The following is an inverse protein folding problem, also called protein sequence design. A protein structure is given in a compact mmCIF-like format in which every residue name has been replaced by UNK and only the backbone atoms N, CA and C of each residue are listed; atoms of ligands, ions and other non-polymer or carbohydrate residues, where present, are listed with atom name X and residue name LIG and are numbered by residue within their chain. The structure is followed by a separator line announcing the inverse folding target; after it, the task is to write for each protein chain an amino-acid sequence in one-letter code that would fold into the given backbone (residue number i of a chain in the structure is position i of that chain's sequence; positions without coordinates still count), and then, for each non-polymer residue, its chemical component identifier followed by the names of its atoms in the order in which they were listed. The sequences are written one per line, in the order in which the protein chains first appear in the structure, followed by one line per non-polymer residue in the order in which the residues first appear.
data_IF_178352653776
#
_entry.id   IF_178352653776
#
_cell.length_a   1.000
_cell.length_b   1.000
_cell.length_c   1.000
_cell.angle_alpha   90.00
_cell.angle_beta   90.00
_cell.angle_gamma   90.00
#
_symmetry.space_group_name_H-M   'P 1'
#
loop_
_entity.id
_entity.type
_entity.pdbx_description
1 polymer ?
#
# COMPACT_ATOMS: atom_id res chain seq x y z
N UNK A 1 13.37 -0.12 5.11
CA UNK A 1 13.35 -0.71 6.68
C UNK A 1 12.25 -1.73 6.46
N UNK A 2 11.36 -1.25 6.14
CA UNK A 2 9.76 -2.26 5.68
C UNK A 2 10.84 -3.53 4.89
N UNK A 3 10.90 -3.23 4.03
CA UNK A 3 11.00 -4.48 2.98
C UNK A 3 12.17 -4.66 2.74
N UNK A 4 13.22 -4.44 3.36
CA UNK A 4 14.59 -5.41 3.42
C UNK A 4 15.25 -5.28 4.76
N UNK A 5 14.56 -5.04 6.14
CA UNK A 5 14.32 -5.64 7.58
C UNK A 5 15.20 -4.63 8.23
N UNK A 6 15.01 -4.94 9.38
CA UNK A 6 16.36 -4.15 10.12
C UNK A 6 17.22 -5.43 10.76
N UNK A 7 18.58 -4.78 10.68
CA UNK A 7 19.88 -5.38 11.25
C UNK A 7 19.91 -5.37 13.18
N UNK A 8 19.59 -5.99 13.63
CA UNK A 8 19.77 -5.98 14.79
C UNK A 8 21.08 -6.79 15.53
N UNK A 9 21.76 -6.47 16.87
CA UNK A 9 22.11 -7.07 17.33
C UNK A 9 21.81 -7.27 18.42
N UNK A 10 22.33 -8.72 18.82
CA UNK A 10 21.52 -9.85 19.72
C UNK A 10 22.36 -10.31 20.89
N UNK A 11 22.46 -9.98 22.22
CA UNK A 11 23.58 -11.05 22.61
C UNK A 11 22.86 -12.66 23.44
N UNK A 12 24.04 -13.64 22.79
CA UNK A 12 23.88 -14.86 22.59
C UNK A 12 24.15 -15.78 23.98
N UNK A 13 24.56 -15.19 24.98
CA UNK A 13 25.08 -15.44 26.27
C UNK A 13 26.93 -15.52 26.25
N UNK A 14 27.31 -15.66 27.43
CA UNK A 14 28.81 -15.65 27.17
C UNK A 14 29.72 -14.36 26.66
N UNK A 15 28.91 -12.99 26.85
CA UNK A 15 29.46 -12.25 26.49
C UNK A 15 29.69 -11.78 24.58
N UNK A 16 29.13 -13.28 24.03
CA UNK A 16 29.24 -13.11 22.64
C UNK A 16 27.67 -12.44 22.24
N UNK A 17 27.99 -11.98 20.87
CA UNK A 17 27.05 -10.92 20.31
C UNK A 17 26.86 -11.72 18.66
N UNK A 18 25.69 -11.44 18.52
CA UNK A 18 25.26 -12.00 16.91
C UNK A 18 24.31 -11.03 16.46
N UNK A 19 24.83 -10.72 14.82
CA UNK A 19 23.52 -10.12 13.82
C UNK A 19 22.97 -10.58 13.30
N UNK A 20 21.78 -10.32 13.31
CA UNK A 20 20.48 -11.20 12.71
C UNK A 20 19.44 -9.72 12.02
N UNK A 21 18.80 -9.98 10.85
CA UNK A 21 18.08 -9.63 10.39
C UNK A 21 16.66 -9.81 10.87
N UNK A 22 15.90 -8.72 11.11
CA UNK A 22 14.06 -8.64 12.03
C UNK A 22 13.57 -8.15 10.79
N UNK A 23 12.29 -8.86 10.62
CA UNK A 23 11.71 -8.19 9.45
C UNK A 23 10.12 -7.83 10.26
N UNK A 24 9.76 -6.70 9.93
CA UNK A 24 8.64 -6.39 10.54
C UNK A 24 7.34 -6.49 9.97
N UNK A 25 7.55 -6.74 8.35
CA UNK A 25 5.83 -7.80 7.87
C UNK A 25 6.71 -8.76 6.90
N UNK A 26 5.87 -9.61 7.40
CA UNK A 26 6.52 -10.99 5.97
C UNK A 26 5.30 -11.00 4.73
N UNK A 27 6.12 -10.51 3.96
CA UNK A 27 6.06 -10.17 2.23
C UNK A 27 5.59 -11.35 1.50
N UNK A 28 5.86 -12.52 2.18
CA UNK A 28 6.14 -14.14 2.06
C UNK A 28 4.46 -14.75 2.16
N UNK A 29 4.32 -14.60 3.66
CA UNK A 29 2.87 -15.50 4.02
C UNK A 29 2.11 -14.43 4.63
N UNK A 30 1.24 -13.42 3.85
CA UNK A 30 0.00 -12.50 4.47
C UNK A 30 -0.05 -13.13 5.53
N UNK A 31 -0.79 -14.84 5.71
CA UNK A 31 -1.24 -14.35 7.40
C UNK A 31 -0.25 -14.38 8.58
N UNK A 32 0.96 -14.61 8.25
CA UNK A 32 1.84 -14.41 9.13
C UNK A 32 1.70 -12.93 9.61
N UNK A 33 1.16 -12.15 9.14
CA UNK A 33 0.71 -10.76 9.68
C UNK A 33 -0.57 -10.17 10.04
N UNK A 34 -0.50 -9.34 11.40
CA UNK A 34 -1.83 -8.87 11.75
C UNK A 34 -1.94 -7.85 11.00
N UNK A 35 -3.19 -7.46 10.49
CA UNK A 35 -4.27 -6.58 9.86
C UNK A 35 -4.99 -5.91 11.02
N UNK A 36 -4.99 -4.70 11.09
CA UNK A 36 -6.57 -4.15 11.07
C UNK A 36 -6.67 -2.47 11.01
N UNK A 37 -7.81 -2.43 10.97
CA UNK A 37 -8.58 -1.62 10.61
C UNK A 37 -9.35 -0.89 11.41
N UNK A 38 -8.71 0.72 11.83
CA UNK A 38 -9.82 1.37 12.61
C UNK A 38 -10.19 2.66 12.49
N UNK A 39 -10.83 2.54 12.27
CA UNK A 39 -11.92 3.95 12.25
C UNK A 39 -11.81 4.72 13.03
N UNK A 40 -11.70 6.22 13.08
CA UNK A 40 -11.69 7.23 13.35
C UNK A 40 -10.73 7.07 14.78
N UNK A 41 -9.79 7.07 14.63
CA UNK A 41 -8.02 6.95 14.78
C UNK A 41 -7.75 8.16 15.39
N UNK A 42 -7.73 8.16 16.80
CA UNK A 42 -7.40 9.85 17.31
C UNK A 42 -6.13 9.83 17.42
N UNK A 43 -5.56 11.10 17.12
CA UNK A 43 -4.14 11.04 17.02
C UNK A 43 -4.46 12.41 17.66
N UNK A 44 -2.88 12.56 19.00
CA UNK A 44 -3.08 14.15 19.50
C UNK A 44 -1.55 14.21 19.21
N UNK A 45 -0.45 15.41 18.70
CA UNK A 45 0.49 15.93 18.21
C UNK A 45 0.60 17.48 18.01
N UNK A 46 1.65 18.05 19.42
CA UNK A 46 1.81 19.28 19.38
C UNK A 46 0.54 20.08 19.63
N UNK A 47 -0.48 19.86 20.19
CA UNK A 47 -1.47 20.17 20.62
C UNK A 47 -2.82 20.33 19.69
N UNK A 48 -2.65 19.24 18.79
CA UNK A 48 -3.35 19.19 17.95
C UNK A 48 -4.25 18.06 17.56
N UNK A 49 -5.61 17.72 17.71
CA UNK A 49 -6.63 16.85 17.97
C UNK A 49 -6.59 16.31 16.46
N UNK A 50 -6.38 15.08 16.04
CA UNK A 50 -6.91 14.98 14.57
C UNK A 50 -7.12 13.23 14.69
N UNK A 51 -8.31 13.06 13.60
CA UNK A 51 -9.03 11.81 13.63
C UNK A 51 -9.23 11.26 12.25
N UNK A 52 -8.64 10.69 11.46
CA UNK A 52 -8.77 10.14 10.24
C UNK A 52 -9.69 8.95 10.00
N UNK A 53 -10.30 8.90 9.16
CA UNK A 53 -11.90 8.12 9.15
C UNK A 53 -11.52 6.46 9.00
N UNK A 54 -10.24 6.30 8.82
CA UNK A 54 -9.57 4.90 8.69
C UNK A 54 -8.23 5.01 8.27
N UNK A 55 -7.44 3.93 9.18
CA UNK A 55 -5.94 3.79 9.31
C UNK A 55 -5.59 2.11 9.44
N UNK A 56 -5.49 1.76 8.72
CA UNK A 56 -4.86 0.51 8.41
C UNK A 56 -3.58 0.70 8.98
N UNK A 57 -3.71 -0.82 9.94
CA UNK A 57 -2.21 -1.24 10.51
C UNK A 57 -1.79 -2.67 10.02
N UNK A 58 -0.44 -3.08 9.65
CA UNK A 58 -0.40 -4.12 9.65
C UNK A 58 0.91 -4.29 10.94
N UNK A 59 1.15 -5.45 11.40
CA UNK A 59 2.00 -5.51 12.42
C UNK A 59 1.72 -4.40 13.77
N UNK A 60 0.94 -3.58 13.60
CA UNK A 60 1.17 -1.99 14.83
C UNK A 60 0.84 -0.91 13.62
N UNK A 61 2.24 -1.19 12.56
CA UNK A 61 2.75 0.06 11.38
C UNK A 61 1.10 0.83 10.90
N UNK A 62 0.97 2.12 10.68
CA UNK A 62 -0.46 3.31 10.44
C UNK A 62 0.64 2.92 8.87
N UNK A 63 0.05 2.07 8.08
CA UNK A 63 0.44 1.92 6.74
C UNK A 63 -0.44 2.65 5.68
N UNK A 64 -1.57 2.89 5.77
CA UNK A 64 -2.65 3.09 4.85
C UNK A 64 -3.29 3.85 5.42
N UNK A 65 -3.54 5.41 5.26
CA UNK A 65 -4.72 6.37 5.92
C UNK A 65 -6.03 6.59 4.61
N UNK A 66 -6.88 6.64 5.13
CA UNK A 66 -8.20 7.24 4.55
C UNK A 66 -8.75 8.47 5.40
N UNK A 67 -9.30 8.90 4.14
CA UNK A 67 -10.04 10.27 4.15
C UNK A 67 -11.23 9.98 3.45
N UNK A 68 -12.73 9.91 4.11
CA UNK A 68 -14.23 9.99 3.70
C UNK A 68 -14.91 10.95 3.72
N UNK A 69 -15.85 11.12 2.66
CA UNK A 69 -16.50 12.49 2.56
C UNK A 69 -17.92 11.59 2.15
N UNK A 70 -18.83 12.39 2.15
CA UNK A 70 -20.03 11.90 2.16
C UNK A 70 -20.56 12.62 0.86
N UNK A 71 -21.11 11.64 -0.05
CA UNK A 71 -21.62 11.63 -1.49
C UNK A 71 -22.62 12.71 -1.68
N UNK A 72 -23.38 12.53 -0.56
CA UNK A 72 -24.93 13.51 -0.39
C UNK A 72 -24.55 14.98 -0.03
N UNK A 73 -23.26 15.28 0.63
CA UNK A 73 -22.66 16.38 0.62
C UNK A 73 -22.47 17.32 -0.60
N UNK A 74 -22.83 18.40 -1.24
CA UNK A 74 -22.55 18.83 -2.58
C UNK A 74 -21.48 19.70 -2.47
N UNK A 75 -20.79 19.85 -1.11
CA UNK A 75 -19.57 20.68 -0.87
C UNK A 75 -18.25 19.65 -0.34
N UNK A 76 -18.50 18.26 -0.37
CA UNK A 76 -17.52 17.03 -0.19
C UNK A 76 -17.34 16.39 -1.65
N UNK A 77 -16.24 16.89 -1.98
CA UNK A 77 -15.62 15.99 -3.23
C UNK A 77 -14.11 15.47 -2.62
N UNK A 78 -14.00 14.63 -3.47
CA UNK A 78 -12.92 13.97 -3.47
C UNK A 78 -11.57 14.76 -3.27
N UNK A 79 -11.74 15.75 -3.80
CA UNK A 79 -10.43 16.79 -3.48
C UNK A 79 -10.47 16.89 -2.08
N UNK A 80 -11.47 17.33 -1.89
CA UNK A 80 -11.26 18.11 -0.22
C UNK A 80 -10.98 16.97 0.70
N UNK A 81 -11.38 15.53 0.55
CA UNK A 81 -10.62 14.74 1.26
C UNK A 81 -8.93 15.11 1.19
N UNK A 82 -8.90 15.08 0.04
CA UNK A 82 -7.32 15.06 -0.74
C UNK A 82 -6.60 16.54 0.62
N UNK A 83 -7.33 17.44 0.58
CA UNK A 83 -6.99 18.86 0.83
C UNK A 83 -6.81 18.23 2.67
N UNK A 84 -7.83 17.38 3.25
CA UNK A 84 -7.76 17.43 4.56
C UNK A 84 -6.71 16.16 4.63
N UNK A 85 -6.19 15.29 4.07
CA UNK A 85 -4.95 14.47 4.39
C UNK A 85 -3.70 15.26 4.51
N UNK A 86 -3.82 16.46 3.19
CA UNK A 86 -2.38 17.15 3.21
C UNK A 86 -2.53 18.02 4.67
N UNK A 87 -3.53 18.66 5.06
CA UNK A 87 -3.59 19.20 6.69
C UNK A 87 -2.95 18.22 7.76
N UNK A 88 -3.38 17.12 7.48
CA UNK A 88 -2.79 15.86 8.54
C UNK A 88 -1.37 15.97 8.87
N UNK A 89 -1.20 15.89 7.28
CA UNK A 89 0.66 15.60 7.04
C UNK A 89 1.14 16.63 8.25
N UNK A 90 0.55 17.67 7.50
CA UNK A 90 1.18 18.87 8.74
C UNK A 90 0.93 18.98 10.15
N UNK A 91 -0.30 18.93 10.17
CA UNK A 91 0.02 18.82 12.07
C UNK A 91 -0.46 17.92 13.06
N UNK A 92 -0.15 16.30 12.39
CA UNK A 92 0.24 15.42 12.96
C UNK A 92 0.86 14.23 12.00
N UNK A 93 2.25 14.89 12.07
CA UNK A 93 2.99 14.25 11.05
C UNK A 93 3.21 13.13 11.33
N UNK A 94 3.61 12.25 12.82
CA UNK A 94 4.19 11.09 13.38
C UNK A 94 3.32 10.13 12.54
N UNK A 95 2.12 10.25 12.03
CA UNK A 95 1.37 9.26 11.58
C UNK A 95 1.82 8.76 10.73
N UNK A 96 2.42 9.66 9.59
CA UNK A 96 2.63 9.42 8.27
C UNK A 96 4.13 9.05 8.09
N UNK A 97 4.84 8.97 9.13
CA UNK A 97 6.39 7.91 9.21
C UNK A 97 6.64 6.87 8.70
N UNK A 98 5.23 5.91 8.71
CA UNK A 98 5.31 4.33 8.08
C UNK A 98 4.58 4.46 6.96
N UNK A 99 3.72 5.71 6.49
CA UNK A 99 2.47 5.75 5.76
C UNK A 99 3.50 4.91 4.00
N UNK A 100 2.65 3.98 4.00
CA UNK A 100 2.93 3.61 2.81
C UNK A 100 2.56 4.59 1.22
N UNK A 101 1.25 4.59 1.43
CA UNK A 101 0.01 5.14 0.56
C UNK A 101 -1.41 5.87 1.38
N UNK A 102 -2.01 6.70 0.48
CA UNK A 102 -3.05 7.46 0.95
C UNK A 102 -4.28 7.30 0.39
N UNK A 103 -5.10 7.00 0.82
CA UNK A 103 -7.05 6.65 -0.36
C UNK A 103 -7.82 8.16 0.55
N UNK A 104 -8.37 8.35 -0.69
CA UNK A 104 -9.41 9.36 -1.01
C UNK A 104 -10.23 8.92 -1.37
N UNK A 105 -12.15 9.19 -1.20
CA UNK A 105 -13.24 8.61 -1.43
C UNK A 105 -14.34 9.37 -0.91
N UNK A 106 -15.37 9.66 -1.81
CA UNK A 106 -16.39 9.91 -1.59
C UNK A 106 -17.66 8.73 -1.53
N UNK A 107 -16.86 7.59 -1.59
CA UNK A 107 -18.13 5.77 -1.28
C UNK A 107 -18.28 6.02 -2.62
N UNK A 108 -18.82 6.53 -3.69
CA UNK A 108 -18.47 6.25 -5.36
C UNK A 108 -17.25 6.42 -6.01
N UNK A 109 -16.36 7.43 -5.89
CA UNK A 109 -15.14 7.88 -6.59
C UNK A 109 -14.39 7.12 -5.50
N UNK A 110 -12.95 6.71 -5.77
CA UNK A 110 -11.83 6.43 -5.04
C UNK A 110 -10.55 6.45 -5.54
N UNK A 111 -9.44 7.09 -4.61
CA UNK A 111 -8.13 7.23 -5.28
C UNK A 111 -6.85 6.94 -4.64
N UNK A 112 -6.09 6.54 -4.83
CA UNK A 112 -5.29 6.29 -3.80
C UNK A 112 -3.58 6.82 -4.54
N UNK A 113 -2.61 7.78 -3.83
CA UNK A 113 -1.92 7.92 -3.58
C UNK A 113 -1.00 7.84 -2.76
N UNK A 114 0.57 8.44 -2.65
CA UNK A 114 1.57 9.01 -2.22
C UNK A 114 1.45 10.24 -1.21
N UNK A 115 2.43 10.34 0.25
CA UNK A 115 2.42 11.40 0.97
C UNK A 115 2.69 12.21 -0.03
N UNK A 116 4.15 12.67 -1.40
CA UNK A 116 4.21 13.09 -1.76
C UNK A 116 3.33 13.48 -3.28
N UNK A 117 2.14 12.58 -3.18
CA UNK A 117 1.54 12.88 -4.46
C UNK A 117 1.02 14.60 -4.55
N UNK A 118 0.69 15.21 -6.09
CA UNK A 118 -0.45 16.04 -6.01
C UNK A 118 -1.69 15.11 -6.29
N UNK A 119 -2.69 15.75 -6.25
CA UNK A 119 -3.40 15.85 -6.60
C UNK A 119 -3.95 14.84 -7.80
N UNK A 120 -3.38 15.39 -8.84
CA UNK A 120 -3.50 14.46 -10.23
C UNK A 120 -2.83 13.05 -10.59
N UNK A 121 -2.08 13.09 -9.31
CA UNK A 121 -1.21 11.45 -8.68
C UNK A 121 -1.59 10.77 -8.54
N UNK A 122 -2.89 11.19 -7.67
CA UNK A 122 -3.68 10.41 -6.96
C UNK A 122 -5.01 9.39 -7.89
N UNK A 123 -4.38 8.13 -8.29
CA UNK A 123 -4.86 7.45 -9.40
C UNK A 123 -6.12 6.28 -8.88
N UNK A 124 -7.34 6.17 -9.34
CA UNK A 124 -8.28 5.15 -9.45
C UNK A 124 -7.52 3.84 -9.23
N UNK A 125 -8.33 2.55 -8.59
CA UNK A 125 -7.78 1.48 -9.03
C UNK A 125 -9.02 0.35 -9.29
N UNK A 126 -9.09 0.39 -11.21
CA UNK A 126 -10.34 -0.02 -11.53
C UNK A 126 -10.35 -1.41 -11.74
N UNK A 127 -9.27 -2.01 -11.31
CA UNK A 127 -9.33 -3.71 -11.78
C UNK A 127 -9.02 -4.62 -10.27
N UNK A 128 -10.16 -5.47 -9.79
CA UNK A 128 -9.53 -6.52 -9.17
C UNK A 128 -8.75 -7.62 -9.70
N UNK A 129 -8.82 -7.93 -10.66
CA UNK A 129 -8.24 -9.01 -11.26
C UNK A 129 -7.19 -9.17 -12.41
N UNK A 130 -6.90 -7.41 -12.90
CA UNK A 130 -6.60 -7.36 -14.30
C UNK A 130 -6.68 -7.61 -15.29
N UNK A 131 -7.89 -8.19 -15.66
CA UNK A 131 -8.78 -8.15 -16.53
C UNK A 131 -10.25 -7.55 -16.69
N UNK A 132 -11.13 -7.31 -15.99
CA UNK A 132 -12.12 -6.71 -16.32
C UNK A 132 -11.71 -5.56 -14.83
N UNK A 133 -12.60 -4.72 -15.93
CA UNK A 133 -12.27 -3.35 -15.69
C UNK A 133 -13.24 -2.51 -15.16
N UNK A 134 -13.59 -2.02 -13.78
CA UNK A 134 -14.88 -1.55 -13.40
C UNK A 134 -15.15 0.01 -14.19
N UNK A 135 -16.34 -0.35 -14.51
CA UNK A 135 -16.96 0.94 -15.36
C UNK A 135 -17.58 1.92 -14.25
N UNK A 136 -17.09 3.17 -13.54
CA UNK A 136 -17.29 3.96 -12.86
C UNK A 136 -18.69 4.28 -13.10
N UNK A 137 -18.99 4.33 -13.94
CA UNK A 137 -21.32 4.82 -14.23
C UNK A 137 -21.80 4.03 -13.79
N UNK A 138 -21.56 2.75 -13.04
CA UNK A 138 -22.49 1.46 -12.90
C UNK A 138 -22.23 1.08 -11.88
N UNK A 139 -20.67 0.99 -10.68
CA UNK A 139 -19.77 0.29 -10.32
C UNK A 139 -19.12 1.39 -8.79
N UNK A 140 -19.34 1.71 -7.93
CA UNK A 140 -17.89 2.08 -6.86
C UNK A 140 -16.96 1.73 -7.15
N UNK A 141 -16.25 2.76 -7.23
CA UNK A 141 -14.37 2.54 -7.26
C UNK A 141 -13.76 1.92 -6.01
N UNK A 142 -14.58 2.77 -5.28
CA UNK A 142 -14.21 2.24 -3.82
C UNK A 142 -13.98 0.84 -3.47
N UNK A 143 -15.18 -0.09 -3.89
CA UNK A 143 -15.36 -1.42 -3.51
C UNK A 143 -14.29 -2.14 -4.63
N UNK A 144 -13.86 -1.58 -6.22
CA UNK A 144 -12.92 -2.11 -6.97
C UNK A 144 -11.16 -2.27 -5.91
N UNK A 145 -11.45 -0.70 -5.19
CA UNK A 145 -10.05 -0.65 -4.34
C UNK A 145 -10.19 -1.08 -3.20
N UNK A 146 -10.78 -1.43 -3.02
CA UNK A 146 -10.53 -2.55 -1.37
C UNK A 146 -10.62 -3.66 -1.91
N UNK A 147 -11.41 -4.34 -2.59
CA UNK A 147 -11.14 -6.27 -3.15
C UNK A 147 -9.46 -5.80 -4.08
N UNK A 148 -9.53 -5.10 -4.82
CA UNK A 148 -8.21 -5.32 -5.59
C UNK A 148 -7.05 -4.38 -4.80
N UNK A 149 -6.89 -3.35 -4.80
CA UNK A 149 -5.21 -2.43 -4.05
C UNK A 149 -5.37 -3.22 -2.20
N UNK A 150 -6.16 -3.17 -1.32
CA UNK A 150 -6.10 -3.73 -0.58
C UNK A 150 -6.41 -5.17 -0.24
N UNK A 151 -6.94 -5.69 -1.22
CA UNK A 151 -6.38 -7.27 -0.68
C UNK A 151 -4.86 -8.14 0.14
N UNK A 152 -5.09 -8.53 0.79
CA UNK A 152 -3.69 -8.75 1.90
C UNK A 152 -2.38 -9.06 0.54
N UNK A 153 -2.66 -9.84 -0.50
CA UNK A 153 -1.21 -10.00 -1.37
C UNK A 153 -1.37 -8.92 -2.17
N UNK A 154 -2.02 -8.47 -2.92
CA UNK A 154 -1.80 -7.16 -3.40
C UNK A 154 -1.20 -6.11 -2.74
N UNK A 155 -1.95 -5.75 -1.50
CA UNK A 155 -1.27 -4.61 -0.78
C UNK A 155 0.19 -4.79 -0.42
N UNK A 156 0.46 -5.60 -0.05
CA UNK A 156 1.95 -6.20 0.43
C UNK A 156 2.85 -6.52 -0.58
N UNK A 157 2.27 -6.63 -2.03
CA UNK A 157 3.08 -6.87 -3.34
C UNK A 157 3.56 -5.13 -3.42
N UNK A 158 2.01 -4.47 -3.64
CA UNK A 158 2.98 -3.15 -3.84
C UNK A 158 3.35 -2.29 -2.65
N UNK A 159 3.60 -2.56 -1.44
CA UNK A 159 4.47 -2.20 -0.60
C UNK A 159 5.78 -2.48 -0.96
N UNK A 160 6.03 -3.51 -1.04
CA UNK A 160 7.77 -4.46 -1.53
C UNK A 160 7.88 -3.78 -3.00
N UNK A 161 7.32 -4.05 -4.04
CA UNK A 161 7.92 -4.12 -5.11
C UNK A 161 7.55 -2.96 -5.80
N UNK A 162 6.02 -1.69 -5.54
CA UNK A 162 5.74 -1.36 -6.19
C UNK A 162 5.53 0.36 -5.53
N UNK A 163 6.40 0.50 -4.87
CA UNK A 163 6.44 1.85 -4.22
C UNK A 163 7.99 1.57 -4.55
N UNK A 164 8.09 3.13 -4.85
CA UNK A 164 9.69 3.35 -5.38
C UNK A 164 9.78 5.32 -4.74
N UNK A 165 11.45 5.41 -4.46
CA UNK A 165 11.68 6.81 -4.18
C UNK A 165 12.30 7.22 -5.36
N UNK A 166 11.85 8.12 -5.87
CA UNK A 166 12.85 8.78 -6.82
C UNK A 166 13.35 10.14 -6.32
N UNK A 167 14.58 10.00 -6.21
CA UNK A 167 15.96 11.15 -5.50
C UNK A 167 16.32 12.57 -6.57
N UNK A 168 15.89 13.56 -6.57
CA UNK A 168 15.60 14.62 -7.22
C UNK A 168 16.92 15.83 -6.45
N UNK A 169 17.34 16.37 -7.08
CA UNK A 169 18.20 17.70 -6.39
C UNK A 169 17.58 18.31 -5.14
N UNK A 170 15.90 18.28 -5.34
CA UNK A 170 15.19 19.58 -4.12
C UNK A 170 14.29 18.81 -3.07
N UNK A 171 14.46 16.99 -3.77
CA UNK A 171 13.57 16.27 -2.94
C UNK A 171 13.15 14.90 -2.77
N UNK A 172 13.21 14.27 -2.02
CA UNK A 172 12.50 12.67 -2.37
C UNK A 172 11.30 12.50 -2.75
N UNK A 173 10.93 12.34 -3.96
CA UNK A 173 9.25 11.93 -4.12
C UNK A 173 8.74 10.27 -3.82
N UNK A 174 7.82 9.90 -3.29
CA UNK A 174 7.31 8.53 -3.38
C UNK A 174 6.02 8.50 -4.58
N UNK A 175 6.73 7.38 -4.87
CA UNK A 175 5.72 6.74 -6.30
C UNK A 175 5.36 5.26 -5.76
N UNK A 176 3.86 5.11 -6.19
CA UNK A 176 3.37 4.32 -6.42
C UNK A 176 2.76 3.88 -7.86
N UNK A 177 2.73 2.48 -8.59
CA UNK A 177 2.16 2.02 -9.59
C UNK A 177 0.41 2.50 -9.63
N UNK A 178 0.68 2.19 -10.68
CA UNK A 178 -0.86 2.54 -10.77
C UNK A 178 -1.95 0.82 -11.20
N UNK A 179 -3.09 0.54 -11.18
CA UNK A 179 -3.12 -0.77 -11.49
C UNK A 179 -2.98 -1.43 -12.37
N UNK A 180 -3.03 -0.53 -13.80
CA UNK A 180 -2.66 -1.53 -15.42
C UNK A 180 -1.06 -1.60 -15.18
N UNK A 181 -0.20 -0.55 -14.33
CA UNK A 181 1.41 -0.79 -14.06
C UNK A 181 1.33 -2.59 -13.28
N UNK A 182 0.76 -2.19 -12.26
CA UNK A 182 0.67 -3.82 -11.55
C UNK A 182 0.12 -4.66 -12.13
N UNK A 183 -0.46 -5.04 -13.00
CA UNK A 183 -1.34 -6.09 -13.40
C UNK A 183 -0.36 -6.25 -14.87
N UNK A 184 0.58 -5.53 -15.49
CA UNK A 184 1.17 -5.36 -16.84
C UNK A 184 2.49 -5.92 -16.23
N UNK A 185 3.06 -5.31 -15.51
CA UNK A 185 4.27 -6.18 -14.86
C UNK A 185 4.15 -7.70 -14.10
N UNK A 186 3.01 -8.10 -13.51
CA UNK A 186 2.85 -8.93 -13.10
C UNK A 186 2.80 -10.24 -14.12
N UNK A 187 1.71 -10.04 -15.07
CA UNK A 187 1.96 -10.69 -16.01
C UNK A 187 3.10 -10.79 -16.90
N UNK A 188 3.58 -9.92 -17.01
CA UNK A 188 4.90 -9.79 -18.15
C UNK A 188 5.72 -10.89 -16.81
N UNK A 189 6.22 -10.93 -15.73
CA UNK A 189 6.41 -11.69 -14.76
C UNK A 189 6.17 -13.40 -15.05
N UNK A 190 5.10 -13.21 -14.99
CA UNK A 190 4.72 -14.91 -14.93
C UNK A 190 4.88 -15.30 -16.50
N UNK A 191 4.55 -14.67 -17.46
CA UNK A 191 5.30 -15.26 -18.75
C UNK A 191 6.42 -14.93 -19.19
N UNK A 192 7.33 -14.48 -18.81
CA UNK A 192 9.16 -15.09 -18.58
C UNK A 192 9.33 -16.19 -17.94
N UNK A 193 8.87 -16.15 -16.48
CA UNK A 193 9.06 -17.78 -15.50
C UNK A 193 8.58 -18.89 -16.74
N UNK A 194 7.27 -18.93 -17.22
CA UNK A 194 6.70 -20.01 -18.06
C UNK A 194 7.76 -19.67 -19.45
N UNK A 195 7.99 -18.87 -19.93
CA UNK A 195 9.22 -19.32 -21.09
C UNK A 195 10.28 -19.95 -20.57
N UNK A 196 11.02 -19.47 -19.79
CA UNK A 196 12.31 -19.90 -18.50
C UNK A 196 12.01 -21.51 -18.47
N UNK A 197 11.05 -22.22 -17.74
CA UNK A 197 10.56 -23.50 -17.47
C UNK A 197 10.64 -24.21 -18.82
N UNK A 198 10.35 -23.69 -20.07
CA UNK A 198 10.13 -24.61 -20.92
C UNK A 198 10.90 -24.91 -22.08
N UNK A 199 12.00 -23.93 -21.92
CA UNK A 199 13.41 -24.04 -22.17
C UNK A 199 14.50 -24.88 -21.62
N UNK A 200 14.07 -25.27 -20.05
CA UNK A 200 15.01 -25.93 -19.24
C UNK A 200 14.10 -27.19 -18.88
N UNK A 201 14.02 -28.02 -19.38
CA UNK A 201 13.60 -29.49 -18.91
C UNK A 201 13.75 -30.05 -17.22
N UNK A 202 14.28 -29.64 -16.50
CA UNK A 202 14.31 -30.28 -15.60
C UNK A 202 14.26 -28.83 -13.73
N UNK A 203 14.06 -27.56 -14.58
CA UNK A 203 13.98 -26.95 -13.40
C UNK A 203 12.34 -26.65 -12.91
N UNK A 204 12.28 -27.77 -11.81
CA UNK A 204 10.74 -27.73 -10.78
C UNK A 204 10.75 -26.54 -9.93
N UNK A 205 10.31 -25.23 -10.56
CA UNK A 205 10.06 -24.06 -9.62
C UNK A 205 8.85 -24.32 -8.29
N UNK A 206 10.14 -23.84 -6.93
CA UNK A 206 9.02 -24.13 -5.68
C UNK A 206 8.70 -23.40 -5.55
N UNK A 207 8.37 -22.07 -6.22
CA UNK A 207 7.38 -21.12 -6.06
C UNK A 207 6.72 -20.80 -7.20
N UNK A 208 5.30 -21.79 -7.02
CA UNK A 208 4.20 -21.29 -8.32
C UNK A 208 3.00 -20.03 -6.98
N UNK A 209 3.01 -20.61 -5.73
CA UNK A 209 2.41 -19.55 -4.83
C UNK A 209 2.21 -18.22 -5.07
N UNK A 210 3.20 -17.26 -5.18
CA UNK A 210 3.39 -15.90 -4.92
C UNK A 210 2.27 -15.31 -6.27
N UNK A 211 1.82 -15.76 -7.23
CA UNK A 211 1.26 -15.15 -8.31
C UNK A 211 -0.15 -15.23 -8.69
N UNK A 212 -0.54 -16.33 -7.74
CA UNK A 212 -1.94 -16.61 -7.91
C UNK A 212 -2.68 -17.00 -8.98
N UNK A 213 -1.97 -17.86 -9.68
CA UNK A 213 -2.59 -18.92 -10.68
C UNK A 213 -3.55 -19.81 -10.24
N UNK A 214 -4.70 -20.35 -11.04
CA UNK A 214 -5.50 -21.34 -10.07
C UNK A 214 -5.16 -22.55 -10.08
#
# INVERSE_FOLDING_TARGET
LLTEGVDVKFSIGDGKSRTGKVWLVDFTVPENNEFLAVNQFTVVENSNNRRPDIVLFINGLPLVIFELKNAVDEKADVLTAFHQLKTYQQVIPSLFTFNAFEVISDGWFAKAGTISSDYSRFMEWKSVDGIHVVDSKNQPELESLVKGLLNKKTLLDIIRHFIVFEKTKEKTVKKMAAYHQYFAVNKAIVSTLRASVETEPHFVAEHPAVYGLP
#
